data_IF_303036408408
#
_entry.id   IF_303036408408
#
_cell.length_a   1.000
_cell.length_b   1.000
_cell.length_c   1.000
_cell.angle_alpha   90.00
_cell.angle_beta   90.00
_cell.angle_gamma   90.00
#
_symmetry.space_group_name_H-M   'P 1'
#
loop_
_entity.id
_entity.type
_entity.pdbx_description
1 polymer ?
#
# COMPACT_ATOMS: atom_id res chain seq x y z
N UNK A 1 1.13 -13.12 9.06
CA UNK A 1 2.55 -12.76 9.96
C UNK A 1 1.81 -11.08 10.16
N UNK A 2 2.62 -10.24 11.28
CA UNK A 2 2.62 -8.79 11.92
C UNK A 2 3.86 -8.50 11.58
N UNK A 3 3.87 -7.27 11.32
CA UNK A 3 5.22 -6.48 11.06
C UNK A 3 5.23 -5.19 12.12
N UNK A 4 5.64 -5.45 13.01
CA UNK A 4 5.39 -4.20 14.59
C UNK A 4 6.06 -3.10 14.48
N UNK A 5 6.90 -2.52 12.84
CA UNK A 5 7.46 -1.42 12.80
C UNK A 5 6.51 -0.51 11.84
N UNK A 6 5.10 -1.34 11.14
CA UNK A 6 4.27 -0.77 10.56
C UNK A 6 3.07 -0.34 11.31
N UNK A 7 1.92 0.33 10.45
CA UNK A 7 0.75 0.89 11.32
C UNK A 7 0.01 -0.26 12.09
N UNK A 8 0.01 -0.70 13.10
CA UNK A 8 -0.97 -1.79 13.59
C UNK A 8 -2.40 -1.77 13.04
N UNK A 9 -2.74 -3.26 12.51
CA UNK A 9 -3.76 -3.56 12.40
C UNK A 9 -4.99 -3.10 12.94
N UNK A 10 -5.90 -2.32 12.00
CA UNK A 10 -6.95 -1.82 12.86
C UNK A 10 -8.50 -2.74 12.76
N UNK A 11 -8.31 -3.93 12.62
CA UNK A 11 -9.33 -5.26 12.89
C UNK A 11 -8.84 -6.16 12.75
N UNK A 12 -9.40 -7.68 13.17
CA UNK A 12 -9.34 -8.84 13.16
C UNK A 12 -8.68 -8.69 11.92
N UNK A 13 -7.18 -8.64 11.42
CA UNK A 13 -6.38 -9.51 10.52
C UNK A 13 -5.04 -9.40 10.16
N UNK A 14 -4.08 -9.81 10.22
CA UNK A 14 -2.97 -10.27 9.60
C UNK A 14 -2.43 -9.32 8.81
N UNK A 15 -1.10 -7.96 8.93
CA UNK A 15 -0.47 -7.31 7.67
C UNK A 15 -0.29 -8.01 6.64
N UNK A 16 0.23 -9.76 6.73
CA UNK A 16 0.47 -10.45 5.62
C UNK A 16 -0.21 -12.02 5.92
N UNK A 17 -0.29 -12.41 5.15
CA UNK A 17 -0.32 -14.17 4.99
C UNK A 17 0.59 -14.65 3.40
N UNK A 18 1.27 -15.85 3.78
CA UNK A 18 2.52 -16.51 2.61
C UNK A 18 1.63 -17.73 2.26
N UNK A 19 1.66 -18.05 1.09
CA UNK A 19 1.22 -19.21 0.33
C UNK A 19 1.93 -19.59 -1.09
N UNK A 20 2.52 -20.51 -1.22
CA UNK A 20 2.91 -20.34 -2.58
C UNK A 20 4.26 -20.20 -3.14
N UNK A 21 5.35 -19.49 -1.91
CA UNK A 21 6.12 -18.66 -2.53
C UNK A 21 5.70 -17.09 -2.37
N UNK A 22 4.75 -16.76 -2.01
CA UNK A 22 4.34 -15.35 -1.93
C UNK A 22 3.37 -14.96 -1.23
N UNK A 23 3.81 -13.56 -0.63
CA UNK A 23 3.44 -12.93 0.16
C UNK A 23 1.97 -12.12 -0.20
N UNK A 24 1.25 -11.90 0.66
CA UNK A 24 -0.41 -11.67 0.29
C UNK A 24 -0.18 -10.45 1.34
N UNK A 25 -0.16 -9.28 1.29
CA UNK A 25 -0.13 -7.89 2.08
C UNK A 25 -1.75 -7.81 2.23
N UNK A 26 -1.99 -7.29 3.29
CA UNK A 26 -3.21 -6.42 3.39
C UNK A 26 -3.30 -5.08 2.80
N UNK A 27 -4.52 -4.67 2.18
CA UNK A 27 -3.93 -3.30 2.14
C UNK A 27 -3.84 -2.14 3.05
N UNK A 28 -3.03 -0.97 2.40
CA UNK A 28 -2.52 -0.36 3.48
C UNK A 28 -2.98 1.44 3.39
N UNK A 29 -3.42 1.76 3.92
CA UNK A 29 -4.22 3.17 3.46
C UNK A 29 -2.93 4.20 4.18
N UNK A 30 -2.60 5.30 4.37
CA UNK A 30 -1.72 6.46 4.64
C UNK A 30 -1.68 6.42 5.85
N UNK A 31 -1.13 5.43 7.33
CA UNK A 31 -1.22 5.84 8.40
C UNK A 31 0.44 5.98 8.19
N UNK A 32 0.17 7.02 9.24
CA UNK A 32 1.47 7.46 10.29
C UNK A 32 1.58 6.04 11.44
N UNK A 33 2.89 5.10 11.22
CA UNK A 33 2.59 4.06 12.21
C UNK A 33 3.08 4.43 14.22
N UNK A 34 3.19 5.63 13.82
CA UNK A 34 3.94 6.09 15.66
C UNK A 34 2.75 6.50 16.34
N UNK A 35 1.72 7.23 15.00
CA UNK A 35 0.61 8.06 16.16
C UNK A 35 -0.83 7.04 15.40
N UNK A 36 -0.76 6.53 14.60
CA UNK A 36 -1.87 5.77 13.91
C UNK A 36 -3.14 6.60 13.02
N UNK A 37 -2.56 7.70 13.09
CA UNK A 37 -3.41 8.59 12.12
C UNK A 37 -2.61 8.84 10.64
N UNK A 38 -3.47 9.21 9.92
CA UNK A 38 -3.44 9.78 8.83
C UNK A 38 -2.42 11.02 8.37
N UNK A 39 -1.41 10.54 7.61
CA UNK A 39 -0.33 11.69 7.39
C UNK A 39 -1.59 12.64 6.25
N UNK A 40 -0.63 13.82 6.61
CA UNK A 40 -0.93 15.05 6.19
C UNK A 40 -0.56 15.35 4.52
N UNK A 41 -1.10 15.87 4.20
CA UNK A 41 -0.13 16.23 2.71
C UNK A 41 -0.92 16.02 1.25
N UNK A 42 -0.23 15.73 -0.09
CA UNK A 42 -0.69 15.62 -1.15
C UNK A 42 -1.25 13.90 -1.45
N UNK A 43 -2.07 14.24 -2.15
CA UNK A 43 -2.43 12.84 -2.66
C UNK A 43 -1.46 11.74 -2.96
N UNK A 44 -0.36 12.27 -3.98
CA UNK A 44 0.97 11.76 -4.18
C UNK A 44 2.12 11.00 -3.10
N UNK A 45 2.18 12.36 -1.70
CA UNK A 45 2.42 12.00 -1.01
C UNK A 45 1.83 10.72 0.10
N UNK A 46 0.83 10.90 0.60
CA UNK A 46 -0.53 9.73 0.79
C UNK A 46 -0.12 8.25 -0.16
N UNK A 47 -0.19 8.09 -1.00
CA UNK A 47 0.08 7.26 -2.52
C UNK A 47 1.49 6.55 -1.75
N UNK A 48 2.46 7.46 -1.54
CA UNK A 48 3.59 7.13 -1.12
C UNK A 48 3.81 6.31 0.14
N UNK A 49 3.43 7.20 1.01
CA UNK A 49 3.18 6.54 2.42
C UNK A 49 2.46 4.89 2.24
N UNK A 50 1.57 4.81 1.87
CA UNK A 50 0.52 3.42 1.54
C UNK A 50 2.14 2.41 0.88
N UNK A 51 2.79 2.97 0.24
CA UNK A 51 3.85 1.89 -0.64
C UNK A 51 5.25 1.77 0.27
N UNK A 52 5.34 2.67 1.30
CA UNK A 52 5.94 2.45 2.72
C UNK A 52 5.84 1.51 3.49
N UNK A 53 4.48 2.19 4.02
CA UNK A 53 3.90 0.66 4.70
C UNK A 53 3.97 -0.86 3.86
N UNK A 54 3.55 -0.56 2.92
CA UNK A 54 3.68 -2.03 2.01
C UNK A 54 5.25 -2.18 2.26
N UNK A 55 6.24 -1.72 1.84
CA UNK A 55 7.85 -2.45 2.42
C UNK A 55 8.37 -2.97 3.48
N UNK A 56 7.62 -2.07 4.62
CA UNK A 56 7.75 -1.83 6.16
C UNK A 56 7.40 -3.66 6.61
N UNK A 57 6.23 -3.75 5.51
CA UNK A 57 5.25 -5.44 5.69
C UNK A 57 6.37 -6.52 5.06
N UNK A 58 6.79 -6.08 3.97
CA UNK A 58 7.60 -6.95 2.95
C UNK A 58 8.72 -7.16 3.70
N UNK A 59 9.85 -6.21 4.13
CA UNK A 59 10.93 -6.72 4.56
C UNK A 59 10.77 -7.23 6.21
N UNK A 60 9.83 -7.37 7.02
CA UNK A 60 9.14 -7.91 8.53
C UNK A 60 9.11 -9.24 7.68
N UNK A 61 8.82 -9.58 6.44
CA UNK A 61 9.00 -10.95 5.92
C UNK A 61 9.78 -11.19 5.13
N UNK A 62 10.72 -10.43 5.03
CA UNK A 62 12.12 -11.13 4.55
C UNK A 62 12.38 -10.52 2.72
N UNK A 63 11.10 -9.95 2.09
CA UNK A 63 11.54 -9.72 0.87
C UNK A 63 11.56 -8.15 0.80
N UNK A 64 11.08 -7.20 -0.46
CA UNK A 64 10.95 -5.76 -0.51
C UNK A 64 9.73 -5.43 -1.47
N UNK A 65 9.11 -4.51 -1.13
CA UNK A 65 7.75 -4.57 -2.08
C UNK A 65 8.29 -4.51 -3.98
N UNK A 66 9.55 -3.89 -4.04
CA UNK A 66 10.53 -4.43 -5.26
C UNK A 66 10.08 -5.78 -6.21
N UNK A 67 9.63 -6.78 -5.13
CA UNK A 67 9.42 -7.88 -5.79
C UNK A 67 8.66 -7.96 -5.92
N UNK A 68 7.27 -7.09 -5.65
CA UNK A 68 5.84 -7.43 -5.76
C UNK A 68 5.74 -7.92 -7.20
N UNK A 69 4.80 -8.34 -7.67
CA UNK A 69 3.91 -9.13 -8.68
C UNK A 69 2.75 -8.61 -9.39
N UNK A 70 1.95 -7.73 -7.79
CA UNK A 70 0.82 -7.26 -8.15
C UNK A 70 0.59 -6.47 -7.16
N UNK A 71 -0.13 -4.90 -7.82
CA UNK A 71 -0.51 -3.96 -6.49
C UNK A 71 -1.96 -3.82 -7.29
N UNK A 72 -2.49 -3.29 -6.47
CA UNK A 72 -3.54 -2.82 -6.88
C UNK A 72 -4.48 -1.42 -6.09
N UNK A 73 -4.32 -0.09 -6.55
CA UNK A 73 -4.52 0.87 -5.84
C UNK A 73 -6.20 1.78 -5.83
N UNK A 74 -6.80 1.66 -4.70
CA UNK A 74 -7.43 2.17 -4.63
C UNK A 74 -8.01 3.83 -4.16
N UNK A 75 -8.82 4.48 -5.10
CA UNK A 75 -8.90 5.66 -4.96
C UNK A 75 -10.31 6.36 -4.52
N UNK A 76 -10.58 7.42 -3.90
CA UNK A 76 -11.72 7.54 -3.64
C UNK A 76 -12.67 8.83 -4.28
N UNK A 77 -11.37 9.10 -5.37
CA UNK A 77 -11.70 10.05 -6.75
C UNK A 77 -10.40 9.85 -7.43
N UNK A 78 -10.89 8.67 -8.14
CA UNK A 78 -9.88 8.23 -9.44
C UNK A 78 -9.65 9.03 -10.09
N UNK A 79 -11.23 10.22 -10.86
CA UNK A 79 -10.46 10.97 -12.06
C UNK A 79 -10.10 12.29 -11.56
N UNK A 80 -10.12 12.86 -10.44
CA UNK A 80 -8.98 14.10 -9.90
C UNK A 80 -7.89 13.76 -8.95
N UNK A 81 -7.63 12.43 -8.78
CA UNK A 81 -6.75 12.25 -8.22
C UNK A 81 -5.36 11.38 -9.21
N UNK A 82 -5.88 10.74 -9.61
CA UNK A 82 -5.45 9.76 -10.77
C UNK A 82 -3.81 10.48 -11.60
N UNK A 83 -3.68 11.36 -11.77
CA UNK A 83 -2.85 11.62 -12.55
C UNK A 83 -1.43 11.86 -11.50
N UNK A 84 -1.34 12.57 -10.21
CA UNK A 84 -0.71 12.87 -9.32
C UNK A 84 -0.50 11.18 -8.49
N UNK A 85 -1.32 10.63 -8.74
CA UNK A 85 -0.93 9.16 -7.69
C UNK A 85 -0.08 8.40 -8.45
N UNK A 86 -0.52 8.35 -10.10
CA UNK A 86 0.53 8.01 -10.87
C UNK A 86 1.94 8.28 -11.16
N UNK A 87 1.83 9.29 -11.19
CA UNK A 87 3.32 10.13 -10.63
C UNK A 87 3.93 9.47 -9.70
N UNK A 88 3.77 9.26 -8.64
CA UNK A 88 4.05 8.78 -7.21
C UNK A 88 4.48 7.54 -7.27
N UNK A 89 3.45 6.92 -7.96
CA UNK A 89 3.40 5.45 -8.02
C UNK A 89 4.81 4.99 -8.92
N UNK A 90 4.56 5.69 -10.48
CA UNK A 90 5.69 5.64 -11.05
C UNK A 90 7.46 5.85 -11.02
N UNK A 91 6.90 6.89 -9.94
CA UNK A 91 8.61 7.35 -8.99
C UNK A 91 8.90 6.40 -8.29
N UNK A 92 8.19 5.57 -7.56
CA UNK A 92 8.55 4.22 -6.43
C UNK A 92 8.26 3.14 -7.09
N UNK A 93 7.82 2.47 -8.11
CA UNK A 93 7.71 1.76 -9.02
C UNK A 93 8.86 2.33 -10.86
N UNK A 94 10.11 2.61 -10.60
CA UNK A 94 11.14 3.39 -11.70
C UNK A 94 11.43 2.13 -12.06
N UNK A 95 11.86 0.75 -11.94
CA UNK A 95 12.50 -0.53 -12.82
C UNK A 95 11.52 -1.33 -12.29
N UNK A 96 11.05 -1.98 -13.39
CA UNK A 96 10.26 -3.31 -13.77
C UNK A 96 8.65 -3.23 -12.71
N UNK A 97 8.07 -2.56 -12.86
CA UNK A 97 7.03 -1.97 -12.14
C UNK A 97 6.19 -3.70 -11.79
N UNK A 98 5.39 -3.89 -10.92
CA UNK A 98 4.63 -4.83 -11.08
C UNK A 98 3.01 -4.37 -11.90
N UNK A 99 2.39 -6.34 -11.82
CA UNK A 99 0.97 -5.45 -12.82
C UNK A 99 0.47 -5.04 -11.93
N UNK A 100 -0.42 -4.19 -12.03
CA UNK A 100 -1.60 -3.30 -11.71
C UNK A 100 -2.71 -3.15 -12.02
N UNK A 101 -3.87 -2.88 -11.05
CA UNK A 101 -5.13 -2.60 -11.01
C UNK A 101 -5.52 -1.50 -10.47
N UNK A 102 -5.94 -0.14 -10.84
CA UNK A 102 -6.31 0.87 -10.33
C UNK A 102 -7.59 0.77 -10.53
N UNK A 103 -8.41 1.40 -9.27
CA UNK A 103 -10.27 1.71 -9.60
C UNK A 103 -10.77 2.36 -8.36
N UNK A 104 -11.77 3.12 -8.82
CA UNK A 104 -12.57 4.13 -7.85
C UNK A 104 -13.42 3.33 -6.77
N UNK A 105 -13.36 3.72 -5.79
CA UNK A 105 -14.15 3.12 -4.21
C UNK A 105 -14.88 4.22 -4.23
N UNK A 106 -16.21 3.85 -3.40
CA UNK A 106 -16.90 4.91 -2.81
C UNK A 106 -16.39 5.74 -1.23
N UNK A 107 -15.65 4.40 -0.48
CA UNK A 107 -14.80 5.04 0.69
C UNK A 107 -13.92 4.34 0.75
N UNK A 108 -13.23 4.38 1.56
CA UNK A 108 -11.88 4.10 2.24
C UNK A 108 -11.89 3.86 3.84
N UNK A 109 -11.32 2.75 4.79
CA UNK A 109 -11.12 3.34 5.94
C UNK A 109 -10.34 4.29 6.69
N UNK A 110 -11.22 4.81 7.45
CA UNK A 110 -10.45 5.92 8.52
C UNK A 110 -10.34 7.43 7.54
N UNK A 111 -11.79 6.97 6.53
CA UNK A 111 -12.03 8.59 5.45
C UNK A 111 -10.73 8.23 4.56
N UNK A 112 -9.79 7.80 4.33
CA UNK A 112 -8.89 7.66 3.81
C UNK A 112 -9.01 8.02 1.87
N UNK A 113 -8.34 8.38 1.02
CA UNK A 113 -8.55 8.60 0.17
C UNK A 113 -8.05 8.02 -1.27
N UNK A 114 -6.91 7.33 -0.44
CA UNK A 114 -6.15 5.95 -0.81
C UNK A 114 -5.52 5.37 -0.32
N UNK A 115 -5.63 3.92 -0.74
CA UNK A 115 -5.14 2.50 -0.43
C UNK A 115 -4.62 2.15 -1.41
N UNK A 116 -3.41 1.00 -1.10
CA UNK A 116 -2.88 -0.19 -1.88
C UNK A 116 -2.24 -1.45 -1.39
N UNK A 117 -3.10 -2.43 -1.80
CA UNK A 117 -2.66 -3.75 -1.22
C UNK A 117 -1.47 -4.02 -2.65
N UNK A 118 -0.55 -5.54 -2.44
CA UNK A 118 0.19 -6.11 -3.18
C UNK A 118 0.37 -7.67 -3.07
N UNK A 119 0.81 -8.47 -3.80
CA UNK A 119 0.84 -9.72 -3.88
C UNK A 119 2.39 -9.90 -4.26
N UNK A 120 3.84 -9.95 -3.47
CA UNK A 120 5.43 -10.02 -3.43
C UNK A 120 5.90 -10.98 -3.78
N UNK A 121 6.59 -11.41 -4.11
CA UNK A 121 7.28 -13.09 -4.72
C UNK A 121 8.17 -12.66 -3.14
N UNK A 122 8.32 -14.06 -2.17
CA UNK A 122 9.13 -14.21 -1.25
C UNK A 122 10.74 -14.94 -1.90
#
# INVERSE_FOLDING_TARGET
MNAPEAPAAVGPYSHAASAGGLLFCSGQVPLDAASGKLVEGTIGEQATRCLENLDTICRAAGTSLSAAVRATVYLTDLGGDWAEVNEAYGAYFATDPPARVAIGVAALPMGARVEVDAVVAL
#
